data_IF_636821186355
#
_entry.id   IF_636821186355
#
_cell.length_a   1.000
_cell.length_b   1.000
_cell.length_c   1.000
_cell.angle_alpha   90.00
_cell.angle_beta   90.00
_cell.angle_gamma   90.00
#
_symmetry.space_group_name_H-M   'P 1'
#
loop_
_entity.id
_entity.type
_entity.pdbx_description
1 polymer ?
#
# COMPACT_ATOMS: atom_id res chain seq x y z
N UNK A 1 24.62 33.75 -29.55
CA UNK A 1 22.67 33.44 -29.54
C UNK A 1 22.72 31.69 -29.46
N UNK A 2 22.76 31.29 -28.25
CA UNK A 2 22.42 29.54 -28.20
C UNK A 2 21.11 29.05 -29.23
N UNK A 3 21.82 28.41 -30.32
CA UNK A 3 20.06 28.08 -30.99
C UNK A 3 20.30 25.95 -30.52
N UNK A 4 18.93 25.90 -30.22
CA UNK A 4 18.68 24.37 -30.04
C UNK A 4 18.08 24.15 -31.38
N UNK A 5 18.27 22.85 -31.84
CA UNK A 5 17.50 22.56 -32.67
C UNK A 5 16.52 21.30 -32.14
N UNK A 6 14.86 21.80 -32.15
CA UNK A 6 13.68 21.39 -31.78
C UNK A 6 13.28 19.89 -32.18
N UNK A 7 13.85 19.28 -32.87
CA UNK A 7 13.96 18.06 -33.50
C UNK A 7 14.72 16.77 -32.41
N UNK A 8 15.71 17.54 -31.69
CA UNK A 8 16.83 16.50 -30.85
C UNK A 8 16.59 17.21 -29.60
N UNK A 9 15.36 17.33 -28.64
CA UNK A 9 15.45 17.16 -27.25
C UNK A 9 15.13 16.12 -27.04
N UNK A 10 15.46 15.61 -25.78
CA UNK A 10 15.58 14.76 -24.79
C UNK A 10 14.97 14.72 -23.47
N UNK A 11 14.85 13.53 -22.80
CA UNK A 11 15.15 13.89 -21.59
C UNK A 11 15.16 12.30 -20.46
N UNK A 12 16.29 12.62 -19.41
CA UNK A 12 16.41 11.61 -19.29
C UNK A 12 16.32 11.97 -17.48
N UNK A 13 16.39 10.67 -16.05
CA UNK A 13 16.24 10.95 -15.04
C UNK A 13 16.77 9.66 -14.40
N UNK A 14 16.76 10.17 -13.06
CA UNK A 14 16.84 8.94 -11.34
C UNK A 14 15.45 8.41 -10.97
N UNK A 15 15.64 7.57 -10.18
CA UNK A 15 14.68 7.60 -9.62
C UNK A 15 13.16 7.82 -9.80
N UNK A 16 12.74 8.98 -8.93
CA UNK A 16 10.85 9.70 -9.13
C UNK A 16 11.39 10.39 -10.62
N UNK A 17 12.50 10.76 -10.80
CA UNK A 17 12.93 11.39 -12.40
C UNK A 17 13.12 10.72 -13.30
N UNK A 18 13.13 9.53 -13.36
CA UNK A 18 13.16 8.55 -14.21
C UNK A 18 11.59 8.27 -14.85
N UNK A 19 11.35 8.08 -13.34
CA UNK A 19 9.43 7.53 -13.88
C UNK A 19 9.28 8.85 -14.39
N UNK A 20 9.12 10.40 -14.00
CA UNK A 20 8.91 11.39 -14.22
C UNK A 20 9.22 11.54 -15.86
N UNK A 21 10.15 11.29 -16.08
CA UNK A 21 10.88 11.48 -17.35
C UNK A 21 10.22 10.54 -18.74
N UNK A 22 9.94 9.54 -18.05
CA UNK A 22 9.28 7.99 -18.79
C UNK A 22 7.90 8.86 -19.20
N UNK A 23 6.76 9.49 -18.23
CA UNK A 23 5.58 9.54 -18.58
C UNK A 23 5.58 10.83 -19.74
N UNK A 24 6.99 11.91 -18.93
CA UNK A 24 6.61 12.97 -20.08
C UNK A 24 7.25 12.76 -21.41
N UNK A 25 7.80 11.71 -21.46
CA UNK A 25 8.54 11.28 -22.96
C UNK A 25 6.70 10.67 -23.64
N UNK A 26 6.00 9.90 -22.68
CA UNK A 26 4.80 9.14 -23.39
C UNK A 26 3.92 10.58 -23.69
N UNK A 27 3.96 11.42 -22.80
CA UNK A 27 2.59 12.57 -23.50
C UNK A 27 3.36 13.54 -24.39
N UNK A 28 5.01 13.95 -24.51
CA UNK A 28 5.42 14.46 -25.43
C UNK A 28 6.17 13.87 -26.48
N UNK A 29 5.70 13.17 -26.69
CA UNK A 29 6.08 11.84 -27.65
C UNK A 29 6.86 12.37 -29.10
N UNK A 30 5.60 13.42 -29.05
CA UNK A 30 5.92 14.00 -30.59
C UNK A 30 6.93 15.76 -30.63
N UNK A 31 7.20 15.70 -29.27
CA UNK A 31 8.59 17.01 -29.04
C UNK A 31 9.91 16.31 -28.76
N UNK A 32 9.81 15.28 -27.76
CA UNK A 32 10.93 14.56 -26.93
C UNK A 32 11.13 13.38 -27.96
N UNK A 33 12.24 13.21 -28.15
CA UNK A 33 12.99 12.37 -29.63
C UNK A 33 12.96 11.18 -28.90
N UNK A 34 13.65 11.44 -27.28
CA UNK A 34 14.37 9.74 -27.06
C UNK A 34 14.29 9.91 -25.23
N UNK A 35 14.54 9.17 -24.30
CA UNK A 35 14.47 9.12 -23.17
C UNK A 35 15.71 8.22 -22.27
N UNK A 36 15.85 8.30 -21.24
CA UNK A 36 17.27 7.63 -20.89
C UNK A 36 16.11 7.31 -19.55
N UNK A 37 16.38 6.52 -18.67
CA UNK A 37 15.75 6.05 -17.39
C UNK A 37 16.49 5.19 -16.87
N UNK A 38 17.09 5.79 -15.48
CA UNK A 38 18.16 5.08 -14.76
C UNK A 38 17.20 4.96 -12.74
N UNK A 39 16.98 3.49 -12.92
CA UNK A 39 16.46 3.27 -11.81
C UNK A 39 14.80 3.67 -11.24
N UNK A 40 13.76 3.38 -12.78
CA UNK A 40 12.69 3.69 -12.51
C UNK A 40 11.94 2.81 -11.68
N UNK A 41 10.95 3.36 -10.85
CA UNK A 41 10.14 2.48 -10.10
C UNK A 41 9.18 1.25 -11.36
N UNK A 42 9.89 0.30 -10.98
CA UNK A 42 9.50 -0.95 -12.31
C UNK A 42 9.74 -1.06 -13.75
N UNK A 43 11.41 -1.23 -13.20
CA UNK A 43 11.83 -1.37 -15.12
C UNK A 43 11.48 -2.28 -15.86
N UNK A 44 11.16 -3.24 -15.79
CA UNK A 44 10.60 -4.60 -16.29
C UNK A 44 9.25 -4.06 -17.07
N UNK A 45 8.52 -2.99 -16.73
CA UNK A 45 7.22 -2.44 -16.94
C UNK A 45 7.50 -1.70 -17.69
N UNK A 46 8.11 -0.61 -17.82
CA UNK A 46 8.81 0.08 -18.52
C UNK A 46 9.33 -0.27 -19.99
N UNK A 47 9.94 -1.36 -20.05
CA UNK A 47 10.41 -1.99 -21.17
C UNK A 47 9.18 -2.99 -22.06
N UNK A 48 8.06 -2.95 -21.12
CA UNK A 48 7.06 -3.37 -22.16
C UNK A 48 6.11 -2.40 -22.62
N UNK A 49 5.50 -1.98 -21.41
CA UNK A 49 5.18 -0.21 -21.94
C UNK A 49 5.71 0.18 -23.62
N UNK A 50 7.04 0.64 -23.54
CA UNK A 50 7.71 0.98 -24.81
C UNK A 50 7.59 -0.52 -26.00
N UNK A 51 7.95 -1.64 -25.77
CA UNK A 51 7.73 -2.36 -26.89
C UNK A 51 6.20 -2.48 -27.37
N UNK A 52 5.60 -1.92 -26.27
CA UNK A 52 3.78 -1.85 -27.15
C UNK A 52 4.01 -0.61 -28.50
N UNK A 53 4.84 0.16 -28.41
CA UNK A 53 4.60 1.48 -29.44
C UNK A 53 6.20 1.16 -30.33
N UNK A 54 7.57 0.76 -30.03
CA UNK A 54 8.55 1.07 -31.13
C UNK A 54 9.59 -0.20 -30.81
N UNK A 55 10.23 -0.28 -31.63
CA UNK A 55 10.60 -1.97 -32.41
C UNK A 55 11.77 -2.20 -30.96
N UNK A 56 11.76 -3.37 -30.52
CA UNK A 56 12.78 -4.00 -29.66
C UNK A 56 14.35 -3.49 -30.15
N UNK A 57 14.52 -3.31 -31.09
CA UNK A 57 16.21 -2.62 -31.33
C UNK A 57 16.10 -1.60 -30.89
N UNK A 58 15.21 -0.53 -31.02
CA UNK A 58 15.23 0.80 -30.38
C UNK A 58 14.96 1.14 -28.97
N UNK A 59 15.07 -0.21 -28.11
CA UNK A 59 14.89 -0.34 -26.60
C UNK A 59 16.10 -1.01 -26.08
N UNK A 60 17.22 0.03 -25.53
CA UNK A 60 17.89 -0.95 -24.73
C UNK A 60 17.94 -0.69 -23.51
N UNK A 61 17.83 -2.19 -22.96
CA UNK A 61 17.91 -2.35 -21.25
C UNK A 61 19.09 -3.06 -20.83
N UNK A 62 19.80 -2.20 -19.76
CA UNK A 62 20.90 -2.69 -19.25
C UNK A 62 20.70 -2.64 -17.82
N UNK A 63 20.96 -4.46 -17.50
CA UNK A 63 20.78 -4.38 -15.89
C UNK A 63 21.82 -5.04 -15.86
N UNK A 64 22.67 -4.59 -14.15
CA UNK A 64 23.94 -4.91 -13.56
C UNK A 64 23.72 -4.88 -12.07
N UNK A 65 23.64 -6.43 -12.06
CA UNK A 65 24.00 -7.05 -10.67
C UNK A 65 24.82 -6.54 -9.76
N UNK A 66 24.71 -5.87 -8.54
CA UNK A 66 25.18 -5.36 -7.63
C UNK A 66 25.40 -3.97 -7.54
N UNK A 67 24.51 -3.30 -8.18
CA UNK A 67 24.42 -2.15 -8.34
C UNK A 67 22.71 -2.22 -7.61
N UNK A 68 22.89 -1.31 -6.11
CA UNK A 68 21.49 -0.93 -6.01
C UNK A 68 20.72 0.49 -6.21
N UNK A 69 19.67 1.01 -5.90
CA UNK A 69 19.35 2.15 -5.98
C UNK A 69 19.68 3.53 -6.42
N UNK A 70 21.05 3.35 -6.36
CA UNK A 70 22.31 4.54 -7.18
C UNK A 70 22.28 5.04 -8.42
N UNK A 71 23.04 6.06 -8.30
CA UNK A 71 23.41 6.39 -10.14
C UNK A 71 24.82 6.22 -10.22
N UNK A 72 25.01 5.16 -10.93
CA UNK A 72 26.46 4.97 -11.35
C UNK A 72 27.20 5.92 -12.15
N UNK A 73 28.30 6.10 -11.92
CA UNK A 73 29.59 6.81 -12.23
C UNK A 73 30.89 5.97 -12.74
N UNK A 74 31.52 6.67 -12.79
CA UNK A 74 33.41 6.00 -13.34
C UNK A 74 34.21 7.36 -12.73
N UNK A 75 33.06 8.52 -12.07
CA UNK A 75 34.09 9.53 -11.18
C UNK A 75 34.77 9.35 -9.94
N UNK A 76 36.30 9.33 -10.18
CA UNK A 76 37.46 9.41 -8.84
C UNK A 76 36.28 9.93 -7.09
N UNK A 77 35.96 11.12 -7.45
CA UNK A 77 35.37 11.52 -6.12
C UNK A 77 34.17 11.24 -5.51
N UNK A 78 33.33 10.24 -6.43
CA UNK A 78 32.43 9.49 -5.73
C UNK A 78 32.36 8.14 -4.88
N UNK A 79 32.04 8.39 -3.92
CA UNK A 79 32.02 6.86 -3.23
C UNK A 79 31.63 5.62 -4.09
N UNK A 80 32.55 4.73 -3.70
CA UNK A 80 32.86 3.21 -4.41
C UNK A 80 31.65 2.03 -3.54
N UNK A 81 30.71 2.73 -3.06
CA UNK A 81 29.70 2.19 -2.28
C UNK A 81 28.14 1.67 -3.29
N UNK A 82 28.18 0.57 -4.24
CA UNK A 82 27.17 0.51 -4.75
C UNK A 82 25.82 -0.34 -4.63
N UNK A 83 26.24 -1.05 -3.61
CA UNK A 83 25.60 -2.11 -3.12
C UNK A 83 24.52 -1.82 -1.87
N UNK A 84 24.38 -0.61 -1.42
CA UNK A 84 24.19 -0.20 -0.69
C UNK A 84 22.59 0.74 -0.80
N UNK A 85 21.24 0.59 -0.57
CA UNK A 85 20.65 1.26 -0.57
C UNK A 85 20.64 2.96 -0.83
N UNK A 86 19.91 3.70 -1.04
CA UNK A 86 19.48 5.12 -0.52
C UNK A 86 18.82 5.68 0.70
N UNK A 87 17.97 4.87 1.09
CA UNK A 87 17.62 5.06 2.43
C UNK A 87 18.53 5.08 3.17
N UNK A 88 18.89 4.51 3.65
CA UNK A 88 19.94 4.22 5.02
C UNK A 88 20.96 5.18 4.68
N UNK A 89 21.27 5.91 3.72
CA UNK A 89 22.75 6.62 2.89
C UNK A 89 22.39 8.33 3.20
N UNK A 90 21.05 8.41 2.57
CA UNK A 90 20.21 9.79 2.69
C UNK A 90 20.23 10.27 3.71
N UNK A 91 20.31 9.37 5.15
CA UNK A 91 19.59 10.43 6.42
C UNK A 91 21.07 10.37 6.81
N UNK A 92 22.52 9.87 6.14
CA UNK A 92 23.74 9.61 6.46
C UNK A 92 24.50 10.56 6.27
N UNK A 93 23.61 11.51 5.00
CA UNK A 93 24.48 12.48 4.28
C UNK A 93 25.02 12.63 3.22
N UNK A 94 24.80 11.26 2.49
CA UNK A 94 25.84 10.36 1.54
C UNK A 94 24.85 10.59 0.39
N UNK A 95 25.26 11.48 -0.93
CA UNK A 95 24.69 11.94 -2.09
C UNK A 95 24.55 10.54 -2.50
N UNK A 96 23.77 10.59 -3.98
CA UNK A 96 23.64 9.05 -4.58
C UNK A 96 24.13 8.87 -5.57
N UNK A 97 25.08 9.24 -5.65
CA UNK A 97 25.96 9.10 -6.73
C UNK A 97 27.15 8.27 -6.53
N UNK A 98 27.60 7.15 -7.27
CA UNK A 98 28.39 6.09 -6.87
C UNK A 98 29.50 5.54 -8.08
N UNK A 99 30.71 5.98 -7.77
CA UNK A 99 31.69 5.16 -8.74
C UNK A 99 31.72 3.82 -9.06
N UNK A 100 30.77 2.88 -9.69
CA UNK A 100 30.40 1.78 -9.83
C UNK A 100 31.08 1.50 -10.98
N UNK A 101 32.20 2.07 -11.87
CA UNK A 101 32.92 1.60 -12.73
C UNK A 101 31.76 1.46 -13.94
N UNK A 102 30.63 2.11 -13.90
CA UNK A 102 30.21 2.56 -14.91
C UNK A 102 29.11 3.81 -15.70
N UNK A 103 29.84 4.60 -16.21
CA UNK A 103 29.64 5.96 -16.98
C UNK A 103 28.31 5.34 -17.95
N UNK A 104 27.28 5.95 -16.99
CA UNK A 104 25.75 5.94 -16.64
C UNK A 104 25.65 7.18 -18.32
N UNK A 105 26.06 7.87 -18.51
CA UNK A 105 26.03 9.04 -19.30
C UNK A 105 26.33 8.69 -20.51
N UNK A 106 27.39 8.29 -20.63
CA UNK A 106 28.28 7.79 -21.82
C UNK A 106 27.06 6.51 -22.44
N UNK A 107 26.69 5.86 -22.16
CA UNK A 107 25.98 4.85 -22.67
C UNK A 107 24.72 4.98 -22.76
N UNK A 108 24.27 6.29 -22.36
CA UNK A 108 22.58 6.80 -22.44
C UNK A 108 22.88 7.66 -23.40
N UNK A 109 24.17 8.32 -23.49
CA UNK A 109 23.73 9.00 -24.57
C UNK A 109 24.49 8.36 -26.31
N UNK A 110 25.28 7.80 -26.01
CA UNK A 110 25.52 6.54 -27.23
C UNK A 110 23.93 5.77 -27.60
N UNK A 111 23.47 5.82 -27.17
CA UNK A 111 21.87 5.22 -27.46
C UNK A 111 21.32 6.43 -28.03
N UNK A 112 21.00 6.90 -27.69
CA UNK A 112 20.26 7.84 -27.46
C UNK A 112 20.74 9.15 -28.66
N UNK A 113 21.93 9.30 -29.49
CA UNK A 113 22.31 10.09 -30.03
C UNK A 113 23.50 9.66 -31.23
N UNK A 114 24.20 8.23 -31.13
CA UNK A 114 24.81 7.40 -31.70
C UNK A 114 26.33 7.24 -30.79
N UNK A 115 26.85 6.15 -31.57
CA UNK A 115 28.46 6.41 -30.89
C UNK A 115 29.68 7.39 -31.14
N UNK A 116 30.07 7.12 -30.45
CA UNK A 116 31.30 8.51 -30.21
C UNK A 116 32.86 7.60 -30.14
N UNK A 117 33.74 8.22 -30.90
CA UNK A 117 34.79 8.02 -30.70
C UNK A 117 36.13 8.95 -29.94
N UNK A 118 35.44 10.14 -29.59
CA UNK A 118 35.67 10.98 -29.01
C UNK A 118 35.92 10.12 -27.18
N UNK A 119 37.03 10.85 -26.61
CA UNK A 119 37.42 10.70 -25.36
C UNK A 119 36.83 11.49 -24.51
N UNK A 120 36.46 11.47 -23.02
CA UNK A 120 35.95 11.71 -22.17
C UNK A 120 36.87 12.89 -21.89
N UNK A 121 36.23 14.74 -21.63
CA UNK A 121 37.07 15.70 -21.60
C UNK A 121 37.35 15.07 -19.66
N UNK A 122 39.01 15.94 -19.40
CA UNK A 122 39.08 15.71 -18.23
C UNK A 122 37.95 16.75 -17.12
N UNK A 123 37.94 17.83 -17.53
CA UNK A 123 36.64 18.76 -16.99
C UNK A 123 35.34 19.22 -18.27
N UNK A 124 34.67 19.71 -17.98
CA UNK A 124 33.50 20.59 -19.14
C UNK A 124 34.43 21.70 -19.34
N UNK A 125 33.94 21.98 -20.34
CA UNK A 125 34.38 23.59 -21.07
C UNK A 125 33.33 24.25 -21.01
N UNK A 126 32.04 24.05 -20.79
CA UNK A 126 30.73 25.35 -20.41
C UNK A 126 31.11 25.72 -19.23
N UNK A 127 29.97 26.47 -19.35
CA UNK A 127 29.01 27.37 -17.93
C UNK A 127 27.94 26.53 -17.42
N UNK A 128 27.98 26.27 -16.16
CA UNK A 128 26.79 25.80 -15.32
C UNK A 128 26.03 27.00 -15.32
N UNK A 129 25.15 27.77 -15.22
CA UNK A 129 24.50 28.69 -15.14
C UNK A 129 22.57 28.63 -14.22
N UNK A 130 22.16 29.31 -13.38
CA UNK A 130 21.09 29.03 -12.37
C UNK A 130 19.85 29.92 -13.29
N UNK A 131 18.87 29.58 -13.16
CA UNK A 131 18.29 30.42 -13.84
C UNK A 131 16.29 30.08 -12.76
N UNK A 132 15.64 31.48 -12.73
CA UNK A 132 14.30 31.69 -12.50
C UNK A 132 13.60 30.53 -12.88
N UNK A 133 13.23 29.14 -11.78
CA UNK A 133 11.93 28.83 -12.96
C UNK A 133 10.81 28.82 -12.46
N UNK A 134 10.77 30.21 -11.01
CA UNK A 134 9.18 30.71 -11.15
C UNK A 134 8.17 31.09 -11.89
N UNK A 135 8.46 31.45 -13.35
CA UNK A 135 7.57 31.90 -14.25
C UNK A 135 7.32 30.69 -14.78
N UNK A 136 7.44 29.58 -14.89
CA UNK A 136 7.35 28.58 -15.56
C UNK A 136 6.43 27.16 -14.36
N UNK A 137 6.37 27.96 -13.01
CA UNK A 137 5.62 27.20 -12.04
C UNK A 137 4.56 27.38 -11.70
N UNK A 138 3.61 26.44 -12.16
CA UNK A 138 1.96 26.83 -11.36
C UNK A 138 2.28 26.96 -9.45
N UNK A 139 1.31 27.39 -9.31
CA UNK A 139 0.89 27.44 -7.73
C UNK A 139 0.73 26.04 -7.18
N UNK A 140 1.44 25.52 -6.25
CA UNK A 140 1.31 24.18 -5.24
C UNK A 140 2.28 23.15 -6.36
N UNK A 141 2.75 23.42 -7.37
CA UNK A 141 3.41 22.21 -7.84
C UNK A 141 4.59 21.75 -7.33
N UNK A 142 5.16 21.81 -6.52
CA UNK A 142 6.12 21.49 -5.82
C UNK A 142 7.17 21.63 -6.73
N UNK A 143 7.63 22.65 -7.45
CA UNK A 143 8.77 22.92 -7.98
C UNK A 143 9.62 24.16 -7.15
N UNK A 144 11.16 23.82 -7.33
CA UNK A 144 11.70 24.64 -6.52
C UNK A 144 12.17 26.02 -7.53
N UNK A 145 11.96 27.09 -7.28
CA UNK A 145 12.12 28.71 -7.97
C UNK A 145 13.67 28.52 -8.60
N UNK A 146 14.75 27.54 -8.32
CA UNK A 146 15.86 27.53 -9.27
C UNK A 146 15.89 26.61 -9.82
N UNK A 147 16.31 26.63 -11.18
CA UNK A 147 17.00 25.73 -11.97
C UNK A 147 18.37 25.91 -12.26
N UNK A 148 18.73 24.64 -12.99
CA UNK A 148 20.35 25.00 -13.71
C UNK A 148 20.43 24.31 -15.04
N UNK A 149 21.22 25.00 -15.52
CA UNK A 149 21.39 25.47 -16.74
C UNK A 149 23.15 24.79 -17.69
N UNK A 150 23.22 23.89 -17.87
CA UNK A 150 24.51 23.59 -18.33
C UNK A 150 24.84 24.04 -20.52
N UNK A 151 25.75 24.40 -20.23
CA UNK A 151 25.83 25.58 -22.04
C UNK A 151 27.35 25.31 -22.37
N UNK A 152 27.56 24.35 -23.18
CA UNK A 152 29.11 24.15 -23.90
C UNK A 152 29.16 25.19 -24.60
N UNK A 153 30.62 25.63 -24.58
CA UNK A 153 30.95 26.15 -25.13
C UNK A 153 31.17 26.73 -26.61
N UNK A 154 30.92 25.56 -27.45
CA UNK A 154 30.54 25.77 -29.08
C UNK A 154 29.10 26.17 -29.17
N UNK A 155 28.09 25.43 -28.10
CA UNK A 155 26.92 26.10 -28.03
C UNK A 155 26.40 27.98 -27.88
N UNK A 156 27.21 28.25 -26.69
CA UNK A 156 27.28 29.45 -26.06
C UNK A 156 27.73 29.96 -27.57
N UNK A 157 28.80 29.96 -28.34
CA UNK A 157 29.73 30.41 -29.73
C UNK A 157 28.70 30.40 -30.81
N UNK A 158 27.23 30.18 -30.92
CA UNK A 158 26.63 29.78 -32.14
C UNK A 158 26.05 28.29 -32.49
N UNK A 159 27.17 27.78 -32.56
CA UNK A 159 26.52 26.53 -32.94
C UNK A 159 25.05 25.97 -32.48
N UNK A 160 24.32 25.08 -33.04
CA UNK A 160 23.31 24.48 -33.07
C UNK A 160 23.40 23.18 -32.52
N UNK A 161 22.87 23.06 -31.29
CA UNK A 161 22.59 22.02 -30.27
C UNK A 161 21.78 21.24 -29.75
N UNK A 162 21.82 19.76 -29.56
CA UNK A 162 20.78 19.48 -29.14
C UNK A 162 20.26 19.90 -27.74
N UNK A 163 19.46 19.34 -27.11
CA UNK A 163 18.77 19.96 -25.49
C UNK A 163 17.81 18.28 -24.87
N UNK A 164 18.80 18.30 -23.16
CA UNK A 164 18.84 17.45 -22.54
C UNK A 164 18.25 17.84 -21.32
N UNK A 165 16.98 17.17 -20.86
CA UNK A 165 16.94 17.57 -19.45
C UNK A 165 16.96 16.10 -18.78
N UNK A 166 17.89 17.08 -17.33
CA UNK A 166 18.25 15.76 -16.81
C UNK A 166 18.22 16.00 -15.55
N UNK A 167 16.82 14.90 -14.74
CA UNK A 167 16.09 14.87 -13.78
C UNK A 167 16.56 14.25 -12.79
N UNK A 168 16.66 14.79 -11.65
CA UNK A 168 16.85 14.20 -10.00
C UNK A 168 15.97 13.42 -9.60
N UNK A 169 16.42 12.41 -8.30
CA UNK A 169 15.32 11.41 -7.60
C UNK A 169 14.87 11.97 -6.66
N UNK A 170 14.32 11.45 -5.76
CA UNK A 170 14.04 11.92 -4.52
C UNK A 170 14.91 12.56 -3.33
N UNK A 171 15.10 13.44 -3.17
CA UNK A 171 15.69 13.48 -1.59
C UNK A 171 17.20 14.01 -2.85
N UNK A 172 17.32 14.55 -4.00
CA UNK A 172 18.52 14.63 -4.69
C UNK A 172 18.06 16.04 -4.89
N UNK A 173 16.90 16.83 -4.47
CA UNK A 173 16.90 18.08 -5.18
C UNK A 173 17.60 18.98 -4.60
N UNK A 174 18.02 20.57 -5.04
CA UNK A 174 18.83 21.41 -4.77
C UNK A 174 19.05 21.89 -3.26
N UNK A 175 17.94 22.11 -2.75
CA UNK A 175 17.74 22.06 -1.24
C UNK A 175 18.19 21.26 -0.28
N UNK A 176 18.56 20.00 -0.67
CA UNK A 176 19.67 19.29 -0.31
C UNK A 176 20.96 19.18 -0.55
N UNK A 177 21.13 18.95 -1.81
CA UNK A 177 22.35 18.22 -2.54
C UNK A 177 23.05 19.77 -2.99
N UNK A 178 22.37 20.48 -3.48
CA UNK A 178 22.89 21.61 -4.16
C UNK A 178 22.75 21.16 -5.96
N UNK A 179 23.49 21.53 -6.44
CA UNK A 179 23.95 21.27 -8.12
C UNK A 179 24.65 20.08 -8.01
N UNK A 180 24.56 18.83 -7.41
CA UNK A 180 25.38 17.62 -7.04
C UNK A 180 24.87 16.19 -8.31
N UNK A 181 23.78 16.80 -8.62
CA UNK A 181 23.21 15.89 -10.50
C UNK A 181 23.83 16.34 -11.50
N UNK A 182 24.51 17.94 -11.61
CA UNK A 182 25.22 17.83 -12.64
C UNK A 182 26.63 17.76 -12.25
N UNK A 183 27.31 18.09 -10.99
CA UNK A 183 28.45 17.90 -10.90
C UNK A 183 29.29 16.44 -10.32
N UNK A 184 28.01 15.64 -10.24
CA UNK A 184 28.70 14.61 -9.46
C UNK A 184 28.49 13.34 -10.25
N UNK A 185 27.74 14.05 -11.47
CA UNK A 185 27.60 12.73 -12.68
C UNK A 185 28.06 13.10 -14.42
N UNK A 186 28.46 12.68 -15.01
CA UNK A 186 29.07 12.27 -15.97
C UNK A 186 28.14 13.55 -17.42
N UNK A 187 27.19 14.04 -16.90
CA UNK A 187 26.44 15.04 -17.87
C UNK A 187 27.27 16.00 -18.30
N UNK A 188 27.75 17.18 -17.37
CA UNK A 188 28.04 18.24 -18.43
C UNK A 188 29.64 17.71 -19.03
N UNK A 189 30.45 16.49 -18.85
CA UNK A 189 31.31 16.10 -19.37
C UNK A 189 30.82 15.34 -20.89
N UNK A 190 30.08 14.91 -20.84
CA UNK A 190 29.85 14.25 -22.59
C UNK A 190 29.05 15.65 -22.95
N UNK A 191 28.07 16.18 -22.49
CA UNK A 191 27.04 17.67 -23.22
C UNK A 191 28.55 17.84 -24.07
N UNK A 192 29.77 18.25 -23.49
CA UNK A 192 30.25 18.77 -24.77
C UNK A 192 30.87 18.08 -25.37
N UNK A 193 30.97 16.59 -26.05
CA UNK A 193 31.50 16.07 -26.89
C UNK A 193 29.84 15.79 -27.59
N UNK A 194 28.66 15.75 -27.61
CA UNK A 194 27.81 15.71 -28.00
C UNK A 194 26.89 16.75 -28.68
N UNK A 195 27.45 17.96 -28.50
CA UNK A 195 26.89 19.54 -28.49
C UNK A 195 25.58 20.12 -27.65
N UNK A 196 25.11 19.34 -26.59
CA UNK A 196 24.07 19.01 -25.68
C UNK A 196 24.18 19.84 -24.64
N UNK A 197 23.11 20.79 -24.95
CA UNK A 197 22.62 21.61 -23.52
C UNK A 197 21.76 21.10 -22.73
N UNK A 198 22.18 20.88 -21.28
CA UNK A 198 21.19 20.01 -20.03
C UNK A 198 21.11 20.97 -19.45
N UNK A 199 19.64 20.76 -19.06
CA UNK A 199 18.59 21.67 -18.46
C UNK A 199 18.69 20.49 -17.08
N UNK A 200 18.46 20.96 -15.73
CA UNK A 200 18.24 20.21 -14.40
C UNK A 200 17.37 20.96 -13.56
N UNK A 201 15.86 20.82 -14.37
CA UNK A 201 14.93 21.43 -13.19
C UNK A 201 14.66 20.96 -11.61
N UNK A 202 14.45 21.66 -11.41
CA UNK A 202 14.50 21.25 -9.37
C UNK A 202 12.97 20.75 -9.19
N UNK A 203 12.66 19.76 -8.14
CA UNK A 203 11.61 19.91 -6.94
C UNK A 203 11.96 19.79 -5.67
N UNK A 204 11.43 20.91 -4.91
CA UNK A 204 11.67 20.48 -3.63
C UNK A 204 11.08 19.66 -2.57
N UNK A 205 11.15 19.78 -1.05
CA UNK A 205 10.16 19.43 -0.17
C UNK A 205 9.34 20.56 -0.10
N UNK A 206 7.99 19.90 -0.20
CA UNK A 206 6.70 20.69 0.14
C UNK A 206 6.07 20.68 1.28
N UNK A 207 5.63 20.88 2.58
CA UNK A 207 4.45 20.58 3.31
C UNK A 207 3.09 20.76 2.45
N UNK A 208 2.95 21.83 1.45
CA UNK A 208 1.48 21.78 0.65
C UNK A 208 1.49 21.93 -0.87
N UNK A 209 1.78 20.65 -1.53
CA UNK A 209 1.16 19.39 -1.58
C UNK A 209 2.49 18.64 -0.59
N UNK A 210 1.94 17.68 -0.10
CA UNK A 210 2.41 17.20 1.05
C UNK A 210 3.74 16.58 0.20
N UNK A 211 4.97 16.71 0.13
CA UNK A 211 6.00 16.20 -1.25
C UNK A 211 7.14 16.23 -0.17
N UNK A 212 7.17 16.00 1.46
CA UNK A 212 8.41 15.42 2.36
C UNK A 212 9.78 15.17 1.56
N UNK A 213 9.56 14.37 0.59
CA UNK A 213 11.27 14.03 0.20
C UNK A 213 11.32 14.38 -1.47
N UNK A 214 11.04 16.21 -1.35
CA UNK A 214 10.79 16.20 -2.69
C UNK A 214 11.29 15.52 -4.13
N UNK A 215 10.10 14.46 -4.28
CA UNK A 215 10.02 13.84 -5.51
C UNK A 215 9.61 14.75 -6.53
N UNK A 216 9.68 14.04 -7.82
CA UNK A 216 8.89 14.69 -8.71
C UNK A 216 7.37 13.86 -8.46
N UNK A 217 6.22 14.75 -8.89
CA UNK A 217 4.97 13.96 -8.97
C UNK A 217 5.17 13.05 -9.43
N UNK A 218 5.27 11.41 -9.42
CA UNK A 218 5.16 9.88 -9.56
C UNK A 218 3.59 9.36 -9.75
N UNK A 219 2.17 10.02 -8.67
CA UNK A 219 1.26 10.03 -8.30
C UNK A 219 0.49 10.45 -8.17
N UNK A 220 0.17 11.76 -8.97
CA UNK A 220 -0.76 12.78 -8.88
C UNK A 220 -1.01 13.78 -7.64
N UNK A 221 -0.19 13.97 -6.87
CA UNK A 221 -0.59 14.61 -5.33
C UNK A 221 -0.33 16.46 -6.02
N UNK A 222 0.17 16.56 -7.14
CA UNK A 222 -0.72 18.23 -7.61
C UNK A 222 -1.41 18.06 -8.52
N UNK A 223 -2.36 17.20 -8.66
CA UNK A 223 -3.38 17.28 -9.38
C UNK A 223 -3.94 15.88 -10.18
N UNK A 224 -5.35 15.91 -10.37
CA UNK A 224 -5.82 14.57 -11.37
C UNK A 224 -5.41 14.45 -12.67
N UNK A 225 -4.73 15.40 -12.89
CA UNK A 225 -3.98 15.25 -14.11
C UNK A 225 -2.68 14.69 -14.59
N UNK A 226 -2.34 14.07 -13.56
CA UNK A 226 -0.72 14.01 -13.47
C UNK A 226 -0.64 12.95 -14.59
N UNK A 227 -1.89 11.74 -15.21
CA UNK A 227 -1.68 11.26 -16.11
C UNK A 227 -2.89 11.16 -17.08
N UNK A 228 -2.79 11.66 -18.07
CA UNK A 228 -4.19 11.34 -18.87
C UNK A 228 -4.09 10.24 -19.45
N UNK A 229 -3.13 9.34 -19.50
CA UNK A 229 -3.67 7.93 -20.18
C UNK A 229 -4.25 6.98 -19.32
N UNK A 230 -5.79 7.50 -19.13
CA UNK A 230 -6.63 6.58 -18.52
C UNK A 230 -6.06 5.33 -18.89
N UNK A 231 -5.55 4.36 -17.66
CA UNK A 231 -5.80 3.05 -17.52
C UNK A 231 -7.53 2.60 -17.78
N UNK A 232 -7.89 2.36 -18.89
CA UNK A 232 -8.86 1.56 -19.34
C UNK A 232 -9.88 0.98 -17.64
N UNK A 233 -8.91 0.36 -17.34
CA UNK A 233 -8.92 -0.47 -15.75
C UNK A 233 -9.39 0.77 -14.80
N UNK A 234 -8.74 1.68 -14.36
CA UNK A 234 -8.81 2.92 -13.64
C UNK A 234 -9.92 3.45 -14.13
N UNK A 235 -11.07 3.74 -14.89
CA UNK A 235 -11.65 4.48 -15.41
C UNK A 235 -13.01 3.49 -15.21
N UNK A 236 -13.00 2.42 -15.76
CA UNK A 236 -13.82 0.94 -15.25
C UNK A 236 -14.11 0.41 -13.93
N UNK A 237 -12.83 0.78 -13.33
CA UNK A 237 -12.70 0.74 -11.60
C UNK A 237 -13.92 1.75 -10.62
N UNK A 238 -13.98 2.40 -10.69
CA UNK A 238 -14.34 4.19 -10.07
C UNK A 238 -15.53 4.18 -11.32
N UNK A 239 -16.08 3.45 -12.14
CA UNK A 239 -17.14 3.68 -12.89
C UNK A 239 -18.27 1.97 -12.19
N UNK A 240 -17.69 1.03 -12.12
CA UNK A 240 -18.07 -0.37 -11.74
C UNK A 240 -18.29 0.35 -10.05
N UNK A 241 -17.50 0.42 -8.89
CA UNK A 241 -17.90 0.98 -7.81
C UNK A 241 -18.69 2.05 -7.89
N UNK A 242 -19.26 3.00 -8.78
CA UNK A 242 -20.23 4.19 -8.94
C UNK A 242 -21.55 3.22 -9.09
N UNK A 243 -21.57 2.44 -10.10
CA UNK A 243 -22.23 2.07 -10.20
C UNK A 243 -23.25 0.58 -9.19
N UNK A 244 -22.09 -0.20 -8.58
CA UNK A 244 -22.43 -0.71 -7.76
C UNK A 244 -23.23 -0.08 -6.59
N UNK A 245 -22.33 1.20 -5.98
CA UNK A 245 -23.21 2.31 -4.65
C UNK A 245 -24.22 2.63 -4.81
N UNK A 246 -24.58 2.50 -6.17
CA UNK A 246 -25.70 3.74 -6.41
C UNK A 246 -26.90 2.95 -7.33
N UNK A 247 -26.63 1.19 -6.86
CA UNK A 247 -27.91 0.07 -7.23
C UNK A 247 -28.80 0.30 -5.65
N UNK A 248 -29.87 0.77 -5.66
CA UNK A 248 -30.15 0.39 -4.23
C UNK A 248 -30.43 -0.80 -3.77
N UNK A 249 -30.50 -2.27 -4.81
CA UNK A 249 -31.12 -3.35 -4.39
C UNK A 249 -29.53 -4.00 -3.76
N UNK A 250 -28.76 -3.58 -4.11
CA UNK A 250 -27.31 -3.59 -3.86
C UNK A 250 -26.85 -3.34 -2.37
N UNK A 251 -27.20 -1.93 -2.07
CA UNK A 251 -27.09 -1.38 -0.77
C UNK A 251 -27.92 -1.83 0.24
N UNK A 252 -29.23 -2.18 -0.09
CA UNK A 252 -30.17 -2.50 0.70
C UNK A 252 -29.91 -3.88 1.63
N UNK A 253 -29.70 -4.58 0.41
CA UNK A 253 -29.19 -6.01 0.52
C UNK A 253 -27.64 -5.63 1.68
N UNK A 254 -26.67 -4.87 1.61
CA UNK A 254 -25.42 -5.67 2.16
C UNK A 254 -25.91 -4.51 3.64
N UNK A 255 -26.72 -3.52 3.89
CA UNK A 255 -27.18 -3.15 5.36
C UNK A 255 -28.07 -4.70 6.05
N UNK A 256 -29.01 -4.86 5.34
CA UNK A 256 -29.73 -6.21 6.04
C UNK A 256 -28.77 -7.25 6.44
N UNK A 257 -27.54 -7.00 5.52
CA UNK A 257 -26.27 -8.70 5.72
C UNK A 257 -25.68 -8.35 7.38
N UNK A 258 -25.51 -6.97 7.09
CA UNK A 258 -24.63 -6.16 8.79
C UNK A 258 -25.77 -6.81 9.56
N UNK A 259 -27.45 -5.54 9.79
CA UNK A 259 -27.66 -6.09 10.59
C UNK A 259 -28.13 -7.13 11.02
N UNK A 260 -28.03 -8.55 10.01
CA UNK A 260 -28.33 -10.07 10.19
C UNK A 260 -27.47 -10.50 10.81
N UNK A 261 -25.86 -10.08 10.23
CA UNK A 261 -24.69 -10.89 11.30
C UNK A 261 -24.88 -10.13 13.09
N UNK A 262 -24.86 -9.04 13.39
CA UNK A 262 -24.93 -8.37 14.25
C UNK A 262 -26.32 -9.09 15.60
N UNK A 263 -27.39 -9.40 14.87
CA UNK A 263 -28.48 -10.00 15.42
C UNK A 263 -27.88 -11.11 15.87
N UNK A 264 -27.55 -11.95 14.87
CA UNK A 264 -26.91 -13.15 14.88
C UNK A 264 -25.90 -13.79 16.23
N UNK A 265 -24.64 -12.88 16.48
CA UNK A 265 -23.88 -12.60 17.01
C UNK A 265 -24.40 -12.60 18.60
N UNK A 266 -25.11 -11.76 18.91
CA UNK A 266 -25.72 -11.69 20.25
C UNK A 266 -26.68 -13.21 20.54
N UNK A 267 -27.66 -13.70 20.00
CA UNK A 267 -28.00 -15.03 19.60
C UNK A 267 -26.97 -16.23 20.49
N UNK A 268 -25.85 -16.67 19.41
CA UNK A 268 -25.00 -17.13 19.65
C UNK A 268 -24.22 -17.16 20.58
N UNK A 269 -23.87 -16.03 21.08
CA UNK A 269 -23.10 -15.56 22.16
C UNK A 269 -23.72 -16.44 23.24
N UNK A 270 -25.30 -15.85 23.67
CA UNK A 270 -25.72 -15.92 24.69
C UNK A 270 -26.73 -17.62 24.83
N UNK A 271 -27.63 -18.54 23.52
CA UNK A 271 -28.09 -19.24 23.53
C UNK A 271 -27.57 -20.41 24.45
N UNK A 272 -26.07 -20.84 24.63
CA UNK A 272 -25.25 -21.81 25.29
C UNK A 272 -26.12 -21.38 26.82
N UNK A 273 -25.65 -20.27 27.31
CA UNK A 273 -26.10 -19.62 28.73
C UNK A 273 -27.35 -20.14 29.43
N UNK A 274 -28.18 -19.11 28.16
CA UNK A 274 -29.61 -19.44 28.17
C UNK A 274 -30.16 -21.09 28.84
N UNK A 275 -29.20 -21.97 27.65
CA UNK A 275 -29.88 -23.36 27.54
C UNK A 275 -29.02 -23.61 29.44
N UNK A 276 -27.87 -23.49 29.45
CA UNK A 276 -27.29 -23.82 30.84
C UNK A 276 -28.65 -23.23 32.34
N UNK A 277 -28.93 -22.31 32.36
CA UNK A 277 -29.78 -21.41 33.13
C UNK A 277 -31.04 -21.87 33.33
N UNK A 278 -31.99 -22.09 32.16
CA UNK A 278 -33.39 -23.08 31.45
C UNK A 278 -33.26 -23.91 31.94
N UNK A 279 -33.06 -24.93 31.03
CA UNK A 279 -32.60 -26.51 31.11
C UNK A 279 -31.63 -27.25 32.34
N UNK A 280 -30.56 -26.75 33.19
CA UNK A 280 -30.02 -26.98 34.02
C UNK A 280 -29.22 -28.24 33.04
N UNK A 281 -28.72 -27.63 31.97
CA UNK A 281 -27.96 -28.56 31.32
C UNK A 281 -26.79 -28.25 31.90
N UNK A 282 -25.28 -29.06 31.50
CA UNK A 282 -23.95 -28.83 31.75
C UNK A 282 -23.39 -27.80 30.38
N UNK A 283 -22.76 -26.82 30.77
CA UNK A 283 -21.63 -26.29 29.69
C UNK A 283 -21.47 -26.83 28.56
N UNK A 284 -20.68 -27.97 28.45
CA UNK A 284 -20.59 -28.92 27.59
C UNK A 284 -21.65 -29.27 26.89
N UNK A 285 -22.65 -29.86 27.32
CA UNK A 285 -24.16 -30.35 26.35
C UNK A 285 -24.39 -29.26 25.44
N UNK A 286 -24.46 -28.04 26.41
CA UNK A 286 -25.00 -26.66 26.04
C UNK A 286 -24.76 -26.28 24.55
N UNK A 287 -23.37 -26.23 25.06
CA UNK A 287 -22.23 -25.69 23.56
C UNK A 287 -22.29 -26.34 22.71
N UNK A 288 -22.38 -28.19 22.84
CA UNK A 288 -22.42 -29.18 21.64
C UNK A 288 -23.96 -28.91 21.00
N UNK A 289 -24.88 -28.62 21.87
CA UNK A 289 -26.13 -28.88 20.94
C UNK A 289 -26.20 -27.45 20.39
N UNK A 290 -26.06 -26.44 20.80
CA UNK A 290 -26.12 -25.43 19.69
C UNK A 290 -25.09 -25.23 18.90
N UNK A 291 -23.70 -25.49 19.24
CA UNK A 291 -22.66 -25.78 18.21
C UNK A 291 -22.55 -26.58 16.88
N UNK A 292 -22.62 -27.63 17.09
CA UNK A 292 -22.88 -28.70 16.11
C UNK A 292 -24.30 -29.13 15.37
N UNK A 293 -25.02 -28.57 15.85
CA UNK A 293 -26.59 -28.31 14.92
C UNK A 293 -26.94 -27.46 14.35
N UNK A 294 -26.55 -26.56 14.71
CA UNK A 294 -26.00 -25.03 14.06
C UNK A 294 -25.28 -25.03 12.42
N UNK A 295 -23.81 -25.58 12.34
CA UNK A 295 -22.85 -25.58 11.84
C UNK A 295 -23.35 -26.23 10.71
N UNK A 296 -23.76 -27.86 10.90
CA UNK A 296 -24.13 -28.51 9.64
C UNK A 296 -25.56 -28.26 9.23
N UNK A 297 -26.15 -27.16 9.73
CA UNK A 297 -27.75 -26.41 8.83
C UNK A 297 -26.94 -25.92 7.98
N UNK A 298 -26.23 -25.22 8.64
CA UNK A 298 -25.80 -23.87 7.82
C UNK A 298 -24.71 -24.70 6.70
N UNK A 299 -24.15 -25.33 6.45
CA UNK A 299 -23.03 -26.22 5.29
C UNK A 299 -24.38 -26.50 4.59
N UNK A 300 -25.22 -27.51 4.68
CA UNK A 300 -26.22 -27.96 4.05
C UNK A 300 -26.92 -26.68 3.11
N UNK A 301 -27.62 -25.90 3.83
CA UNK A 301 -27.85 -24.42 3.54
C UNK A 301 -27.14 -23.71 2.64
N UNK A 302 -26.10 -23.68 2.08
CA UNK A 302 -25.18 -23.12 1.97
C UNK A 302 -25.03 -23.41 0.37
N UNK A 303 -24.96 -25.19 0.44
CA UNK A 303 -24.57 -25.99 -0.76
C UNK A 303 -26.17 -25.97 -1.41
N UNK A 304 -26.74 -26.09 -0.92
CA UNK A 304 -28.30 -26.14 -1.38
C UNK A 304 -28.60 -25.19 -2.19
N UNK A 305 -28.24 -23.67 -1.31
CA UNK A 305 -28.77 -22.44 -2.18
C UNK A 305 -27.61 -22.35 -3.34
N UNK A 306 -26.26 -22.57 -3.13
CA UNK A 306 -25.43 -22.56 -4.60
C UNK A 306 -25.77 -23.37 -5.53
N UNK A 307 -26.23 -24.32 -5.33
CA UNK A 307 -27.05 -25.19 -6.44
C UNK A 307 -28.30 -24.59 -7.52
N UNK A 308 -29.44 -24.21 -6.47
CA UNK A 308 -30.64 -23.35 -6.70
C UNK A 308 -30.23 -22.07 -7.56
N UNK A 309 -29.28 -21.39 -6.75
CA UNK A 309 -29.23 -20.33 -7.28
C UNK A 309 -28.30 -20.97 -8.76
N UNK A 310 -27.35 -21.37 -8.90
CA UNK A 310 -26.36 -21.65 -10.08
C UNK A 310 -27.10 -22.33 -11.36
N UNK A 311 -28.38 -23.25 -10.97
CA UNK A 311 -28.98 -24.26 -11.83
C UNK A 311 -30.14 -23.19 -12.08
N UNK A 312 -31.03 -22.89 -11.75
CA UNK A 312 -32.56 -21.93 -11.96
C UNK A 312 -32.23 -19.93 -12.17
N UNK A 313 -31.09 -19.36 -11.98
CA UNK A 313 -30.53 -18.46 -11.81
C UNK A 313 -31.60 -17.64 -11.88
N UNK A 314 -32.60 -17.05 -10.74
CA UNK A 314 -33.21 -16.48 -10.49
C UNK A 314 -32.80 -15.15 -10.60
N UNK A 315 -33.67 -14.37 -10.89
CA UNK A 315 -34.04 -12.47 -11.01
C UNK A 315 -33.99 -12.48 -9.32
N UNK A 316 -32.81 -11.29 -9.50
CA UNK A 316 -32.31 -10.24 -8.15
C UNK A 316 -33.55 -10.69 -7.25
N UNK A 317 -34.38 -9.64 -7.38
CA UNK A 317 -35.82 -9.56 -6.68
C UNK A 317 -36.24 -10.77 -5.95
N UNK A 318 -36.57 -11.66 -6.65
CA UNK A 318 -37.05 -12.64 -6.25
C UNK A 318 -35.91 -13.15 -5.06
N UNK A 319 -34.75 -13.54 -5.23
CA UNK A 319 -34.10 -13.71 -4.20
C UNK A 319 -34.06 -12.97 -2.78
N UNK A 320 -34.00 -11.62 -3.03
CA UNK A 320 -34.48 -10.44 -2.07
C UNK A 320 -35.56 -10.66 -0.99
N UNK A 321 -36.20 -11.31 -2.04
CA UNK A 321 -37.98 -11.19 -1.37
C UNK A 321 -38.04 -12.34 -0.79
N UNK A 322 -36.88 -13.53 -1.35
CA UNK A 322 -37.27 -14.89 -0.39
C UNK A 322 -35.76 -14.37 0.64
N UNK A 323 -35.14 -14.14 0.83
CA UNK A 323 -34.34 -13.08 2.05
C UNK A 323 -35.14 -12.61 2.93
N UNK A 324 -36.25 -11.79 2.93
CA UNK A 324 -36.67 -10.80 3.31
C UNK A 324 -37.86 -12.21 4.41
N UNK A 325 -38.30 -13.00 3.27
CA UNK A 325 -39.56 -13.47 4.32
C UNK A 325 -38.84 -15.17 5.08
N UNK A 326 -37.50 -15.62 4.96
CA UNK A 326 -36.68 -15.96 5.85
C UNK A 326 -36.22 -15.27 7.28
N UNK A 327 -36.03 -14.32 6.82
CA UNK A 327 -35.80 -13.36 8.33
C UNK A 327 -36.75 -13.14 9.05
N UNK A 328 -38.13 -12.63 8.28
CA UNK A 328 -39.21 -12.65 9.09
C UNK A 328 -39.76 -14.18 9.78
N UNK A 329 -39.63 -15.41 9.04
CA UNK A 329 -39.59 -16.44 10.12
C UNK A 329 -38.61 -17.19 11.02
N UNK A 330 -37.21 -16.39 10.73
CA UNK A 330 -36.58 -16.24 11.52
C UNK A 330 -36.38 -15.55 13.32
N UNK A 331 -37.15 -14.78 12.76
CA UNK A 331 -37.27 -13.65 13.94
C UNK A 331 -38.69 -14.44 14.85
N UNK A 332 -40.06 -15.05 13.84
CA UNK A 332 -40.64 -15.37 14.68
C UNK A 332 -40.41 -16.78 15.46
N UNK A 333 -39.03 -17.30 14.78
CA UNK A 333 -38.81 -18.54 15.04
C UNK A 333 -38.08 -18.38 16.88
N UNK A 334 -36.93 -17.07 16.31
CA UNK A 334 -36.54 -16.82 17.56
C UNK A 334 -37.61 -16.22 18.81
N UNK A 335 -38.60 -15.49 18.63
CA UNK A 335 -39.58 -14.98 19.36
C UNK A 335 -40.41 -16.40 19.98
N UNK A 336 -41.01 -17.41 19.47
CA UNK A 336 -41.55 -18.20 19.78
C UNK A 336 -40.52 -19.17 20.99
N UNK A 337 -39.53 -19.44 20.53
CA UNK A 337 -38.36 -20.31 21.19
C UNK A 337 -38.10 -19.63 23.03
N UNK A 338 -38.71 -18.21 22.69
CA UNK A 338 -38.52 -17.54 23.91
C UNK A 338 -39.57 -17.94 25.05
N UNK A 339 -40.57 -18.27 24.13
CA UNK A 339 -41.21 -18.92 25.10
C UNK A 339 -41.84 -20.27 25.57
N UNK A 340 -40.59 -21.00 25.37
CA UNK A 340 -40.38 -22.34 25.41
C UNK A 340 -39.68 -22.10 26.68
N UNK A 341 -40.44 -22.80 28.49
CA UNK A 341 -39.30 -22.71 29.88
C UNK A 341 -39.80 -24.27 30.08
N UNK A 342 -39.54 -24.25 31.18
CA UNK A 342 -39.84 -25.46 32.04
C UNK A 342 -40.33 -24.68 33.18
N UNK A 343 -40.61 -25.54 34.08
CA UNK A 343 -41.66 -24.87 35.22
C UNK A 343 -40.14 -24.79 36.31
N UNK A 344 -40.58 -23.69 37.13
CA UNK A 344 -39.74 -23.04 37.49
C UNK A 344 -40.03 -23.75 39.32
N UNK A 345 -39.07 -24.28 39.43
CA UNK A 345 -38.81 -25.30 41.04
C UNK A 345 -39.25 -24.17 42.06
N UNK A 346 -40.41 -24.22 42.46
CA UNK A 346 -40.88 -23.01 43.75
C UNK A 346 -40.05 -23.87 44.94
N UNK A 347 -38.53 -23.00 45.05
CA UNK A 347 -38.08 -23.11 46.26
C UNK A 347 -38.68 -22.64 47.46
N UNK A 348 -38.96 -23.48 48.16
CA UNK A 348 -39.77 -22.58 49.38
C UNK A 348 -38.97 -22.95 50.48
N UNK A 349 -38.49 -22.07 50.66
CA UNK A 349 -37.42 -21.70 52.30
C UNK A 349 -38.07 -21.12 53.40
N UNK A 350 -38.35 -22.21 54.47
CA UNK A 350 -38.87 -21.42 55.79
C UNK A 350 -37.26 -20.80 56.53
N UNK A 351 -37.08 -19.64 56.94
CA UNK A 351 -36.49 -18.97 57.31
C UNK A 351 -37.04 -18.46 58.89
N UNK A 352 -35.98 -18.25 59.71
CA UNK A 352 -35.81 -17.90 61.02
C UNK A 352 -36.35 -16.56 60.58
N UNK A 353 -37.27 -15.40 61.01
CA UNK A 353 -37.27 -13.84 60.86
C UNK A 353 -36.08 -13.38 61.62
N UNK A 354 -36.31 -13.86 62.86
CA UNK A 354 -35.37 -13.19 64.11
C UNK A 354 -34.18 -13.55 64.35
N UNK A 355 -33.29 -14.42 63.54
CA UNK A 355 -32.09 -14.84 63.33
C UNK A 355 -31.36 -14.67 61.99
N UNK A 356 -32.12 -14.50 60.97
CA UNK A 356 -31.74 -14.81 59.59
C UNK A 356 -31.28 -15.86 59.29
N UNK A 357 -31.41 -17.20 59.85
CA UNK A 357 -31.00 -18.84 59.16
C UNK A 357 -31.65 -19.85 59.01
N UNK A 358 -31.48 -20.25 58.02
CA UNK A 358 -32.26 -21.58 57.44
C UNK A 358 -32.74 -22.33 58.59
N UNK A 359 -34.34 -23.16 58.51
CA UNK A 359 -35.10 -23.79 59.42
C UNK A 359 -33.85 -25.15 59.41
N UNK A 360 -32.93 -25.72 59.70
CA UNK A 360 -32.45 -26.76 59.16
C UNK A 360 -33.30 -27.60 60.22
N UNK A 361 -33.71 -28.73 59.40
CA UNK A 361 -33.95 -29.97 60.03
C UNK A 361 -32.76 -30.78 60.08
N UNK A 362 -32.12 -30.87 61.41
CA UNK A 362 -30.80 -31.53 61.59
C UNK A 362 -30.24 -33.60 61.54
N UNK A 363 -31.61 -34.10 60.82
CA UNK A 363 -31.59 -35.05 60.36
C UNK A 363 -30.31 -36.16 59.55
N UNK A 364 -30.43 -34.81 58.72
CA UNK A 364 -29.17 -35.64 57.49
C UNK A 364 -28.33 -35.19 57.66
N UNK A 365 -27.61 -34.08 58.18
CA UNK A 365 -26.21 -33.51 58.05
C UNK A 365 -25.16 -34.18 58.70
N UNK A 366 -25.34 -35.44 59.80
CA UNK A 366 -24.96 -36.00 60.72
C UNK A 366 -24.62 -37.53 59.76
N UNK A 367 -24.76 -37.69 58.93
CA UNK A 367 -24.48 -38.72 57.93
C UNK A 367 -22.92 -39.13 58.07
N UNK A 368 -22.28 -39.78 58.10
CA UNK A 368 -20.33 -39.71 57.89
C UNK A 368 -20.21 -39.98 57.03
N UNK A 369 -21.16 -40.59 55.86
CA UNK A 369 -20.75 -40.39 54.92
C UNK A 369 -20.68 -39.14 53.41
N UNK A 370 -21.06 -37.57 54.61
CA UNK A 370 -21.65 -36.74 53.79
C UNK A 370 -20.11 -35.88 54.02
N UNK A 371 -20.14 -35.94 55.11
CA UNK A 371 -18.62 -35.05 55.95
C UNK A 371 -17.48 -35.58 55.07
N UNK A 372 -17.06 -37.28 54.80
CA UNK A 372 -15.92 -37.65 54.17
C UNK A 372 -15.80 -36.94 52.75
N UNK A 373 -17.24 -37.00 52.02
CA UNK A 373 -17.49 -36.54 51.12
C UNK A 373 -17.20 -35.04 50.95
N UNK A 374 -17.22 -34.70 51.94
CA UNK A 374 -16.98 -32.61 51.26
C UNK A 374 -14.83 -32.48 52.02
N UNK A 375 -14.94 -33.47 53.25
CA UNK A 375 -13.74 -33.52 53.47
C UNK A 375 -12.76 -33.76 52.24
N UNK A 376 -12.90 -34.84 51.64
CA UNK A 376 -12.54 -35.02 49.90
C UNK A 376 -12.50 -33.76 48.83
N UNK A 377 -13.77 -33.16 48.63
CA UNK A 377 -13.03 -32.43 47.85
C UNK A 377 -12.33 -30.99 48.21
N UNK A 378 -12.58 -30.74 49.88
CA UNK A 378 -11.65 -29.93 50.09
C UNK A 378 -9.93 -30.22 50.00
N UNK A 379 -9.89 -31.23 50.42
CA UNK A 379 -8.20 -31.67 50.18
C UNK A 379 -7.84 -31.34 48.81
N UNK A 380 -8.56 -32.08 47.72
CA UNK A 380 -8.47 -31.89 46.00
C UNK A 380 -8.16 -30.79 45.85
N UNK A 381 -9.08 -29.63 46.22
CA UNK A 381 -9.09 -28.64 46.34
C UNK A 381 -7.21 -27.52 46.47
N UNK A 382 -7.04 -28.43 47.76
CA UNK A 382 -5.57 -27.55 48.13
C UNK A 382 -3.88 -28.44 47.10
N UNK A 383 -4.57 -29.18 46.45
CA UNK A 383 -3.51 -29.60 45.70
C UNK A 383 -3.13 -29.25 44.52
N UNK A 384 -3.86 -28.02 44.20
CA UNK A 384 -3.69 -27.77 42.46
C UNK A 384 -2.99 -26.35 42.58
N UNK A 385 -2.33 -25.68 43.68
CA UNK A 385 -1.54 -24.87 43.34
C UNK A 385 -0.08 -25.15 43.80
N UNK A 386 0.74 -25.59 43.45
CA UNK A 386 2.17 -25.53 43.74
C UNK A 386 2.77 -25.69 42.22
N UNK A 387 3.46 -25.09 41.50
CA UNK A 387 4.70 -24.92 40.62
C UNK A 387 4.63 -24.61 39.34
N UNK A 388 5.87 -23.40 38.97
CA UNK A 388 6.62 -22.43 39.85
C UNK A 388 6.90 -21.62 38.87
N UNK A 389 7.73 -20.24 39.05
CA UNK A 389 8.42 -19.58 38.91
C UNK A 389 8.30 -18.70 37.67
N UNK A 390 7.99 -16.95 38.43
CA UNK A 390 8.99 -15.98 37.62
C UNK A 390 8.52 -14.43 38.13
N UNK A 391 9.34 -14.30 38.87
CA UNK A 391 10.03 -12.68 39.73
C UNK A 391 9.94 -11.94 38.31
N UNK A 392 9.20 -10.38 38.48
CA UNK A 392 9.53 -9.20 38.10
C UNK A 392 8.98 -8.01 39.01
N UNK A 393 9.78 -7.24 40.01
CA UNK A 393 9.20 -6.04 40.63
C UNK A 393 9.55 -5.01 39.01
N UNK A 394 8.62 -4.10 38.72
CA UNK A 394 8.99 -2.92 38.12
C UNK A 394 8.53 -1.87 39.07
N UNK A 395 8.72 -1.25 39.58
CA UNK A 395 8.71 0.66 40.22
C UNK A 395 7.09 1.32 39.89
#
# INVERSE_FOLDING_TARGET
>A
TTTVDPSKVTIGGFSSGACFAHQFHIIHSKTISGVGLIAPRNSVNVKLVYGAFMSWSDIQLINKAFISHVWPTTLSQNNNVCWSGTLPQILSGARPYRNCGYDTVYHMFTHLYGPTMAARPASPSGVLRQFDQTPFTPLLSGMDSIGAVYIPDQCENGATCKLHFALHGCLNGRSLLGDAIATDTEYMLWADVWDVILVFPNVKITALPLNPTGCWDVMGFTGPNYCPVALPELAQLKETMTRLIKNPIAVCHAFAVVFHVIANVGFFTFTPKFIESQFRRTPAESSMATGVSSVLVQVFGMVIAGYVIKKFKPRARYITGWGCLVSALYIGGILFGMQVGCDQIHVQGDYNADTNEALESNALLNHPSWLARVEGIRNSLKGVHKGPGASRELS
#
